data_IF_576483080557
#
_entry.id   IF_576483080557
#
_cell.length_a   1.000
_cell.length_b   1.000
_cell.length_c   1.000
_cell.angle_alpha   90.00
_cell.angle_beta   90.00
_cell.angle_gamma   90.00
#
_symmetry.space_group_name_H-M   'P 1'
#
loop_
_entity.id
_entity.type
_entity.pdbx_description
1 polymer ?
#
# COMPACT_ATOMS: atom_id res chain seq x y z
N UNK A 1 -41.26 -18.33 28.28
CA UNK A 1 -40.10 -18.60 28.63
C UNK A 1 -39.29 -18.93 27.52
N UNK A 2 -38.97 -17.71 27.54
CA UNK A 2 -37.67 -17.02 27.06
C UNK A 2 -36.63 -17.39 26.84
N UNK A 3 -35.86 -16.63 26.24
CA UNK A 3 -34.51 -16.41 25.26
C UNK A 3 -33.40 -17.11 25.57
N UNK A 4 -32.37 -17.34 25.14
CA UNK A 4 -30.57 -16.94 25.09
C UNK A 4 -30.13 -17.79 24.68
N UNK A 5 -28.93 -17.37 23.40
CA UNK A 5 -28.40 -16.26 23.33
C UNK A 5 -27.60 -16.66 21.91
N UNK A 6 -27.51 -15.67 20.93
CA UNK A 6 -26.54 -15.46 19.43
C UNK A 6 -24.98 -15.45 20.32
N UNK A 7 -24.55 -16.25 20.10
CA UNK A 7 -22.54 -15.90 19.95
C UNK A 7 -22.31 -14.78 18.72
N UNK A 8 -22.04 -14.18 18.99
CA UNK A 8 -21.76 -12.67 17.91
C UNK A 8 -20.17 -12.91 16.91
N UNK A 9 -19.98 -12.53 16.14
CA UNK A 9 -18.75 -12.39 15.55
C UNK A 9 -17.60 -11.37 16.04
N UNK A 10 -17.51 -11.39 17.29
CA UNK A 10 -16.81 -10.40 17.55
C UNK A 10 -15.29 -10.67 17.71
N UNK A 11 -14.81 -12.08 17.84
CA UNK A 11 -13.61 -12.46 17.96
C UNK A 11 -12.63 -12.37 16.70
N UNK A 12 -13.37 -12.22 15.59
CA UNK A 12 -12.24 -11.70 14.39
C UNK A 12 -11.79 -10.29 13.94
N UNK A 13 -12.72 -9.72 14.29
CA UNK A 13 -12.16 -7.99 14.01
C UNK A 13 -11.03 -7.52 15.24
N UNK A 14 -11.03 -8.50 16.45
CA UNK A 14 -9.72 -8.04 17.48
C UNK A 14 -8.65 -7.86 16.73
N UNK A 15 -8.28 -9.25 15.77
CA UNK A 15 -6.73 -9.62 15.40
C UNK A 15 -6.84 -8.93 14.24
N UNK A 16 -7.61 -8.23 13.22
CA UNK A 16 -7.05 -7.36 12.11
C UNK A 16 -6.78 -5.98 13.12
N UNK A 17 -8.00 -5.62 14.05
CA UNK A 17 -7.61 -4.40 14.80
C UNK A 17 -6.49 -4.45 15.90
N UNK A 18 -5.77 -5.16 15.89
CA UNK A 18 -4.68 -5.45 16.57
C UNK A 18 -3.70 -5.57 16.04
N UNK A 19 -3.69 -5.89 14.52
CA UNK A 19 -2.33 -4.86 13.65
C UNK A 19 -2.13 -4.32 13.48
N UNK A 20 -3.39 -3.22 13.36
CA UNK A 20 -3.52 -1.99 12.36
C UNK A 20 -3.79 -1.09 14.11
N UNK A 21 -3.89 -1.64 15.28
CA UNK A 21 -3.43 -0.92 16.46
C UNK A 21 -2.58 -0.53 16.83
N UNK A 22 -1.38 -2.17 16.87
CA UNK A 22 0.00 -2.11 16.98
C UNK A 22 1.04 -0.79 16.01
N UNK A 23 0.53 -0.62 14.61
CA UNK A 23 1.13 0.17 14.00
C UNK A 23 0.56 1.71 14.27
N UNK A 24 -0.60 1.76 15.21
CA UNK A 24 -0.86 3.08 15.27
C UNK A 24 -0.01 3.68 16.82
N UNK A 25 0.19 2.66 17.42
CA UNK A 25 1.34 2.86 18.86
C UNK A 25 2.25 2.66 18.27
N UNK A 26 2.86 2.50 17.82
CA UNK A 26 4.41 3.04 17.28
C UNK A 26 5.25 4.06 17.01
N UNK A 27 3.56 5.19 16.40
CA UNK A 27 4.00 6.76 16.22
C UNK A 27 4.61 7.43 17.61
N UNK A 28 3.85 7.01 19.20
CA UNK A 28 3.67 7.78 19.98
C UNK A 28 5.12 6.98 21.03
N UNK A 29 5.49 6.37 20.94
CA UNK A 29 6.44 5.76 22.12
C UNK A 29 7.59 5.64 21.81
N UNK A 30 8.66 6.79 21.90
CA UNK A 30 10.00 7.02 21.50
C UNK A 30 10.03 7.24 23.21
N UNK A 31 10.54 6.62 24.29
CA UNK A 31 11.14 6.11 25.26
C UNK A 31 12.65 7.04 25.52
N UNK A 32 12.29 7.97 26.05
CA UNK A 32 13.70 8.65 26.34
C UNK A 32 14.64 7.91 27.14
N UNK A 33 16.00 7.67 26.46
CA UNK A 33 17.01 6.72 27.24
C UNK A 33 18.10 8.19 27.71
N UNK A 34 18.22 7.76 29.23
CA UNK A 34 18.99 9.34 29.73
C UNK A 34 20.06 8.59 30.05
N UNK A 35 21.11 9.48 28.84
CA UNK A 35 22.69 9.69 28.12
C UNK A 35 23.39 10.92 28.99
N UNK A 36 24.45 11.33 29.74
CA UNK A 36 25.29 12.08 30.25
C UNK A 36 25.23 12.92 29.57
N UNK A 37 25.31 14.89 29.99
CA UNK A 37 25.55 15.55 29.42
C UNK A 37 27.19 15.53 29.18
N UNK A 38 27.46 16.01 27.51
CA UNK A 38 28.48 16.67 27.77
C UNK A 38 28.41 18.04 26.42
N UNK A 39 28.83 19.08 26.94
CA UNK A 39 28.13 20.63 26.25
C UNK A 39 29.17 20.70 25.07
N UNK A 40 28.30 20.58 23.85
CA UNK A 40 28.31 21.50 22.76
C UNK A 40 27.38 21.87 22.07
N UNK A 41 27.62 23.67 21.75
CA UNK A 41 26.39 24.33 20.94
C UNK A 41 26.73 23.91 19.63
N UNK A 42 25.96 23.25 19.38
CA UNK A 42 25.26 23.64 17.88
C UNK A 42 24.04 24.27 17.67
N UNK A 43 24.31 25.21 16.75
CA UNK A 43 23.09 26.31 16.28
C UNK A 43 22.16 25.38 15.79
N UNK A 44 20.73 24.89 16.58
CA UNK A 44 19.67 24.49 16.25
C UNK A 44 18.79 25.38 15.45
N UNK A 45 18.29 24.95 14.51
CA UNK A 45 17.72 26.11 13.69
C UNK A 45 16.30 25.38 13.83
N UNK A 46 15.08 25.53 15.10
CA UNK A 46 13.71 25.17 15.45
C UNK A 46 13.27 25.48 14.17
N UNK A 47 12.65 24.46 13.11
CA UNK A 47 11.86 25.00 12.14
C UNK A 47 10.32 24.98 12.68
N UNK A 48 10.04 26.29 12.95
CA UNK A 48 8.35 26.52 13.29
C UNK A 48 7.13 25.74 12.45
N UNK A 49 6.73 24.54 13.26
CA UNK A 49 6.24 23.92 12.99
C UNK A 49 4.45 24.24 13.29
N UNK A 50 4.40 25.52 13.07
CA UNK A 50 2.65 25.93 13.15
C UNK A 50 1.98 25.28 12.27
N UNK A 51 0.31 25.33 12.60
CA UNK A 51 -0.04 24.93 12.14
C UNK A 51 -0.48 25.13 10.35
N UNK A 52 -0.57 26.78 10.90
CA UNK A 52 -0.74 27.42 9.00
C UNK A 52 0.72 27.11 8.55
N UNK A 53 2.06 27.17 8.94
CA UNK A 53 3.09 26.58 7.38
C UNK A 53 2.79 25.00 7.35
N UNK A 54 1.88 23.82 8.38
CA UNK A 54 2.15 22.60 7.82
C UNK A 54 0.42 22.81 6.60
N UNK A 55 -0.46 23.36 6.76
CA UNK A 55 -1.27 23.46 5.53
C UNK A 55 -0.77 23.83 4.28
N UNK A 56 -0.25 25.39 4.51
CA UNK A 56 0.83 25.79 3.56
C UNK A 56 1.80 24.91 2.25
N UNK A 57 2.82 23.91 3.86
CA UNK A 57 3.25 23.29 2.98
C UNK A 57 2.82 21.69 2.77
N UNK A 58 1.45 21.58 2.91
CA UNK A 58 0.66 20.46 2.22
C UNK A 58 -0.04 21.03 0.75
N UNK A 59 -0.80 21.70 1.52
CA UNK A 59 -0.95 22.48 -0.18
C UNK A 59 0.03 22.70 -1.49
N UNK A 60 1.02 22.73 -0.89
CA UNK A 60 2.33 23.00 -1.80
C UNK A 60 3.00 22.11 -2.36
N UNK A 61 2.84 20.69 -1.69
CA UNK A 61 2.95 18.85 -1.81
C UNK A 61 2.25 18.68 -2.76
N UNK A 62 0.55 19.03 -2.54
CA UNK A 62 -0.30 18.65 -3.43
C UNK A 62 -0.70 19.33 -4.74
N UNK A 63 0.35 20.71 -4.64
CA UNK A 63 0.48 21.34 -6.08
C UNK A 63 1.18 20.49 -6.93
N UNK A 64 2.29 19.97 -6.14
CA UNK A 64 3.47 19.21 -7.08
C UNK A 64 3.18 18.32 -7.97
N UNK A 65 1.70 17.69 -7.37
CA UNK A 65 0.91 16.17 -8.25
C UNK A 65 0.56 17.01 -9.44
N UNK A 66 1.21 16.62 -10.41
CA UNK A 66 0.88 16.81 -11.89
C UNK A 66 0.16 16.39 -12.82
N UNK A 67 -0.99 16.19 -11.61
CA UNK A 67 -2.49 15.12 -12.23
C UNK A 67 -4.09 15.67 -11.56
N UNK A 68 -4.74 15.36 -12.49
CA UNK A 68 -6.13 15.98 -12.51
C UNK A 68 -6.68 15.27 -11.17
N UNK A 69 -7.26 16.24 -10.20
CA UNK A 69 -7.95 15.29 -9.14
C UNK A 69 -9.27 15.48 -9.06
N UNK A 70 -9.68 14.55 -9.00
CA UNK A 70 -11.52 14.84 -8.80
C UNK A 70 -11.67 14.35 -7.23
N UNK A 71 -12.55 14.99 -6.78
CA UNK A 71 -13.38 14.61 -5.31
C UNK A 71 -14.48 14.40 -5.36
N UNK A 72 -14.98 13.64 -4.64
CA UNK A 72 -16.18 12.72 -4.03
C UNK A 72 -16.71 11.85 -2.96
N UNK A 73 -17.56 11.84 -2.73
CA UNK A 73 -18.06 11.49 -1.43
C UNK A 73 -17.60 9.69 -1.65
N UNK A 74 -16.87 9.10 -0.18
CA UNK A 74 -16.29 7.58 -0.30
C UNK A 74 -17.29 6.83 -0.64
N UNK A 75 -18.81 7.04 -0.81
CA UNK A 75 -20.00 5.70 -1.11
C UNK A 75 -19.66 6.02 -2.93
N UNK A 76 -19.42 6.98 -3.35
CA UNK A 76 -19.21 7.13 -5.09
C UNK A 76 -18.58 7.05 -5.51
N UNK A 77 -17.19 6.74 -4.76
CA UNK A 77 -15.95 6.26 -5.46
C UNK A 77 -15.41 5.31 -6.49
N UNK A 78 -15.99 4.12 -6.13
CA UNK A 78 -16.17 2.99 -7.50
C UNK A 78 -16.90 3.83 -8.49
N UNK A 79 -18.02 4.54 -8.03
CA UNK A 79 -18.88 4.42 -9.19
C UNK A 79 -18.34 5.62 -10.21
N UNK A 80 -17.33 6.90 -9.35
CA UNK A 80 -16.66 7.82 -10.25
C UNK A 80 -15.58 7.02 -10.85
N UNK A 81 -14.96 6.52 -10.13
CA UNK A 81 -13.70 5.74 -11.09
C UNK A 81 -14.07 4.90 -12.48
N UNK A 82 -15.10 4.49 -12.02
CA UNK A 82 -15.72 3.52 -13.69
C UNK A 82 -16.09 4.58 -14.57
N UNK A 83 -16.83 5.65 -13.84
CA UNK A 83 -17.04 6.82 -14.90
C UNK A 83 -16.09 7.39 -15.78
N UNK A 84 -14.84 7.81 -15.47
CA UNK A 84 -13.66 8.30 -15.63
C UNK A 84 -12.41 7.15 -16.17
N UNK A 85 -12.45 5.95 -16.05
CA UNK A 85 -11.50 4.51 -16.63
C UNK A 85 -12.91 4.59 -18.19
N UNK A 86 -13.76 4.56 -17.88
CA UNK A 86 -14.90 4.73 -19.76
C UNK A 86 -14.62 5.75 -20.64
N UNK A 87 -13.92 6.72 -19.92
CA UNK A 87 -13.50 7.88 -21.18
C UNK A 87 -12.84 7.40 -21.31
N UNK A 88 -11.38 6.96 -21.52
CA UNK A 88 -10.13 6.44 -21.53
C UNK A 88 -9.25 8.02 -21.77
N UNK A 89 -8.96 8.74 -21.00
CA UNK A 89 -8.39 9.80 -20.59
C UNK A 89 -6.89 9.37 -19.74
N UNK A 90 -6.87 8.25 -19.55
CA UNK A 90 -5.83 7.90 -18.55
C UNK A 90 -6.34 6.99 -17.39
N UNK A 91 -5.46 6.66 -16.41
CA UNK A 91 -6.08 5.64 -15.43
C UNK A 91 -6.28 6.49 -14.17
N UNK A 92 -7.36 5.96 -13.84
CA UNK A 92 -7.66 6.66 -12.56
C UNK A 92 -7.75 5.74 -11.22
N UNK A 93 -6.74 6.69 -10.63
CA UNK A 93 -6.81 5.78 -8.89
C UNK A 93 -7.44 6.29 -8.14
N UNK A 94 -8.00 5.23 -7.07
CA UNK A 94 -8.57 6.16 -6.12
C UNK A 94 -7.60 6.38 -4.80
N UNK A 95 -7.84 7.69 -4.37
CA UNK A 95 -6.20 7.64 -3.44
C UNK A 95 -6.57 7.49 -1.61
N UNK A 96 -8.02 7.97 -1.47
CA UNK A 96 -8.64 7.80 -0.07
C UNK A 96 -9.01 9.37 0.43
N UNK A 97 -8.76 9.74 1.07
CA UNK A 97 -9.27 11.14 2.15
C UNK A 97 -8.10 12.16 2.08
N UNK A 98 -8.08 12.72 2.77
CA UNK A 98 -7.70 14.38 2.58
C UNK A 98 -5.88 13.81 3.32
N UNK A 99 -5.76 12.97 3.68
CA UNK A 99 -4.88 12.60 4.71
C UNK A 99 -3.97 10.96 4.01
N UNK A 100 -4.96 10.44 3.09
CA UNK A 100 -4.22 10.04 2.02
C UNK A 100 -3.33 10.56 0.93
N UNK A 101 -4.05 11.38 0.40
CA UNK A 101 -3.47 12.55 -0.81
C UNK A 101 -2.61 13.62 -0.39
N UNK A 102 -2.35 13.53 1.42
CA UNK A 102 -0.75 14.89 1.88
C UNK A 102 0.22 13.18 1.72
N UNK A 103 -0.31 12.02 2.26
CA UNK A 103 0.85 11.34 1.68
C UNK A 103 1.65 10.89 0.62
N UNK A 104 0.65 11.09 -0.26
CA UNK A 104 1.13 10.72 -1.83
C UNK A 104 2.08 11.81 -2.23
N UNK A 105 1.54 13.01 -2.26
CA UNK A 105 2.17 13.75 -2.50
C UNK A 105 3.70 14.36 -1.69
N UNK A 106 3.48 13.77 -0.53
CA UNK A 106 4.23 13.98 0.73
C UNK A 106 5.77 12.88 -0.60
N UNK A 107 5.14 11.37 -0.15
CA UNK A 107 5.89 10.35 -1.05
C UNK A 107 6.62 10.54 -2.52
N UNK A 108 5.64 11.36 -3.39
CA UNK A 108 5.94 11.91 -4.98
C UNK A 108 7.32 12.97 -4.84
N UNK A 109 7.33 14.02 -3.70
CA UNK A 109 8.26 14.91 -3.43
C UNK A 109 9.42 14.69 -2.38
N UNK A 110 9.49 13.62 -2.01
CA UNK A 110 10.91 13.14 -1.45
C UNK A 110 12.28 13.29 -2.01
N UNK A 111 12.33 13.22 -3.34
CA UNK A 111 13.59 13.28 -3.54
C UNK A 111 13.44 14.74 -4.40
N UNK A 112 12.51 15.41 -4.54
CA UNK A 112 12.46 17.03 -5.26
C UNK A 112 13.44 17.76 -4.50
N UNK A 113 14.40 17.99 -5.08
CA UNK A 113 15.40 18.91 -4.43
C UNK A 113 14.75 20.49 -4.13
N UNK A 114 13.21 20.86 -5.00
CA UNK A 114 13.05 22.25 -5.13
C UNK A 114 11.89 22.02 -3.62
N UNK A 115 11.34 20.63 -3.44
CA UNK A 115 10.92 20.73 -2.23
C UNK A 115 10.94 20.46 -0.58
N UNK A 116 11.88 19.40 -0.72
CA UNK A 116 13.02 19.38 0.68
C UNK A 116 14.33 19.46 0.34
N UNK A 117 14.83 20.20 1.41
CA UNK A 117 16.13 20.48 1.30
C UNK A 117 16.98 19.04 1.42
N UNK A 118 17.91 18.99 0.15
CA UNK A 118 19.43 18.16 0.13
C UNK A 118 19.77 17.75 1.41
N UNK A 119 19.73 18.54 2.48
CA UNK A 119 20.52 18.31 3.55
C UNK A 119 20.10 16.83 4.11
N UNK A 120 19.06 15.63 4.11
CA UNK A 120 18.71 14.92 4.42
C UNK A 120 19.63 13.13 4.04
N UNK A 121 19.96 13.40 2.53
CA UNK A 121 20.55 12.64 1.50
C UNK A 121 21.73 13.39 0.93
N UNK A 122 23.17 13.73 1.18
CA UNK A 122 23.89 14.41 -0.12
C UNK A 122 24.33 13.24 -0.93
N UNK A 123 23.43 12.51 -1.53
CA UNK A 123 23.93 11.62 -2.86
C UNK A 123 22.42 11.39 -3.50
N UNK A 124 21.72 12.15 -3.08
CA UNK A 124 20.42 12.28 -4.19
C UNK A 124 20.61 12.43 -5.25
N UNK A 125 20.29 11.37 -7.21
CA UNK A 125 20.09 11.95 -7.82
C UNK A 125 18.73 12.30 -8.10
N UNK A 126 18.55 13.04 -9.37
CA UNK A 126 17.22 14.08 -9.41
C UNK A 126 16.26 12.73 -9.59
N UNK A 127 14.98 12.53 -9.09
CA UNK A 127 14.32 11.72 -9.56
C UNK A 127 13.96 11.37 -10.66
N UNK A 128 13.81 10.04 -10.83
CA UNK A 128 13.46 9.57 -11.44
C UNK A 128 12.69 10.16 -12.02
N UNK A 129 12.23 10.39 -13.63
CA UNK A 129 10.89 10.16 -14.46
C UNK A 129 10.16 8.65 -14.83
N UNK A 130 8.69 8.72 -14.61
CA UNK A 130 7.86 7.21 -14.85
C UNK A 130 8.38 6.84 -15.79
N UNK A 131 8.76 7.27 -16.98
CA UNK A 131 9.65 6.66 -18.35
C UNK A 131 10.26 5.77 -17.99
N UNK A 132 11.38 6.23 -17.22
CA UNK A 132 12.77 5.65 -16.68
C UNK A 132 12.36 4.30 -15.70
N UNK A 133 11.10 4.61 -14.81
CA UNK A 133 11.02 3.70 -13.74
C UNK A 133 10.74 2.88 -14.39
N UNK A 134 9.66 2.94 -15.52
CA UNK A 134 8.78 1.85 -16.93
C UNK A 134 9.88 1.21 -17.42
N UNK A 135 11.30 2.25 -17.53
CA UNK A 135 12.02 0.79 -18.80
C UNK A 135 13.38 -0.10 -17.77
N UNK A 136 13.47 0.39 -16.97
CA UNK A 136 13.65 -0.15 -15.42
C UNK A 136 13.09 -1.35 -15.27
N UNK A 137 11.72 -1.55 -15.04
CA UNK A 137 10.80 -2.33 -14.73
C UNK A 137 10.93 -3.42 -15.81
N UNK A 138 11.25 -3.12 -17.32
CA UNK A 138 11.54 -3.93 -18.15
C UNK A 138 12.85 -5.23 -18.18
N UNK A 139 13.68 -4.68 -16.96
CA UNK A 139 14.65 -5.68 -16.59
C UNK A 139 14.13 -6.66 -15.94
N UNK A 140 13.15 -6.58 -15.11
CA UNK A 140 12.73 -6.82 -13.74
C UNK A 140 12.02 -8.23 -13.94
N UNK A 141 12.38 -9.24 -13.30
CA UNK A 141 11.97 -10.74 -14.20
C UNK A 141 11.07 -11.64 -12.78
N UNK A 142 10.00 -11.42 -13.05
CA UNK A 142 8.89 -11.70 -11.92
C UNK A 142 8.50 -13.24 -11.97
N UNK A 143 8.34 -14.14 -11.13
CA UNK A 143 8.28 -13.69 -9.75
C UNK A 143 9.71 -14.12 -9.07
N UNK A 144 10.50 -14.27 -9.87
CA UNK A 144 12.21 -14.34 -9.79
C UNK A 144 12.36 -13.08 -8.54
N UNK A 145 12.54 -12.05 -9.01
CA UNK A 145 12.45 -10.84 -8.73
C UNK A 145 12.07 -10.50 -7.08
N UNK A 146 10.86 -10.98 -7.09
CA UNK A 146 9.74 -11.01 -5.70
C UNK A 146 10.43 -11.92 -4.84
N UNK A 147 11.00 -12.84 -5.50
CA UNK A 147 11.44 -14.10 -4.42
C UNK A 147 12.87 -13.08 -3.77
N UNK A 148 13.61 -13.17 -4.65
CA UNK A 148 15.11 -12.18 -4.56
C UNK A 148 14.77 -11.01 -3.50
N UNK A 149 13.79 -10.62 -3.90
CA UNK A 149 13.34 -8.70 -3.13
C UNK A 149 13.63 -9.32 -1.57
N UNK A 150 12.09 -10.43 -1.65
CA UNK A 150 11.87 -10.85 -0.44
C UNK A 150 13.27 -11.19 0.27
N UNK A 151 13.82 -11.96 -0.21
CA UNK A 151 15.05 -12.74 0.31
C UNK A 151 16.27 -11.91 1.09
N UNK A 152 16.35 -10.51 -0.01
CA UNK A 152 17.30 -9.39 0.61
C UNK A 152 16.70 -8.48 1.52
N UNK A 153 15.61 -8.55 1.86
CA UNK A 153 14.41 -7.48 3.05
C UNK A 153 15.22 -8.32 4.65
N UNK A 154 14.42 -9.65 4.20
CA UNK A 154 14.16 -10.76 5.14
C UNK A 154 15.00 -12.01 5.83
N UNK A 155 15.65 -11.96 4.97
CA UNK A 155 16.96 -13.32 4.60
C UNK A 155 18.10 -13.53 5.85
N UNK A 156 18.55 -12.25 6.29
CA UNK A 156 19.28 -12.24 7.47
C UNK A 156 19.20 -12.61 8.91
N UNK A 157 17.88 -13.06 9.10
CA UNK A 157 17.20 -13.35 10.03
C UNK A 157 17.00 -15.00 10.65
N UNK A 158 18.19 -16.05 10.72
CA UNK A 158 18.01 -16.80 11.16
C UNK A 158 16.60 -17.77 12.14
N UNK A 159 16.15 -16.89 12.80
CA UNK A 159 15.03 -17.11 13.39
C UNK A 159 13.80 -16.26 13.70
N UNK A 160 13.85 -15.52 12.88
CA UNK A 160 12.78 -14.58 13.07
C UNK A 160 11.61 -14.30 11.61
N UNK A 161 12.34 -15.25 10.55
CA UNK A 161 11.92 -14.95 8.69
C UNK A 161 11.62 -16.28 8.40
N UNK A 162 11.32 -17.20 8.53
CA UNK A 162 10.92 -18.39 8.16
C UNK A 162 9.63 -18.46 6.97
N UNK A 163 9.95 -18.91 5.62
CA UNK A 163 8.72 -18.53 4.85
C UNK A 163 7.37 -19.47 5.73
N UNK A 164 6.48 -18.66 5.74
CA UNK A 164 5.26 -19.05 6.29
C UNK A 164 5.24 -20.36 5.59
N UNK A 165 4.05 -21.23 6.71
CA UNK A 165 3.47 -22.14 6.52
C UNK A 165 2.97 -22.30 5.54
N UNK A 166 2.26 -23.56 4.76
CA UNK A 166 1.34 -23.39 3.99
C UNK A 166 -0.01 -23.05 4.62
N UNK A 167 -0.58 -23.85 5.86
CA UNK A 167 -1.62 -24.03 6.96
C UNK A 167 -2.22 -25.09 6.29
N UNK A 168 -3.85 -24.67 7.13
CA UNK A 168 -4.98 -25.36 6.34
C UNK A 168 -5.68 -24.99 5.36
N UNK A 169 -6.16 -25.25 5.00
CA UNK A 169 -7.06 -24.90 3.56
C UNK A 169 -8.70 -24.66 4.86
N UNK A 170 -8.81 -23.20 4.54
CA UNK A 170 -10.36 -22.92 5.48
C UNK A 170 -11.35 -23.44 5.19
N UNK A 171 -12.01 -23.65 6.09
CA UNK A 171 -14.06 -23.86 5.67
C UNK A 171 -14.72 -22.30 5.46
N UNK A 172 -13.63 -21.15 5.33
CA UNK A 172 -14.18 -20.02 5.15
C UNK A 172 -13.65 -19.07 4.53
N UNK A 173 -13.65 -18.24 3.51
CA UNK A 173 -12.87 -17.14 3.27
C UNK A 173 -13.29 -15.78 3.64
N UNK A 174 -14.35 -15.31 3.94
CA UNK A 174 -14.71 -13.80 4.96
C UNK A 174 -13.70 -13.30 5.24
N UNK A 175 -12.26 -13.58 5.85
CA UNK A 175 -11.66 -12.84 6.24
C UNK A 175 -10.21 -12.58 5.25
N UNK A 176 -10.13 -13.43 4.38
CA UNK A 176 -9.02 -13.68 4.04
C UNK A 176 -8.50 -12.46 2.34
N UNK A 177 -9.66 -11.47 2.34
CA UNK A 177 -9.85 -10.72 1.47
C UNK A 177 -10.48 -9.60 2.16
N UNK A 178 -9.84 -8.28 2.53
CA UNK A 178 -10.56 -7.30 3.04
C UNK A 178 -11.72 -6.88 1.76
N UNK A 179 -11.64 -6.70 0.65
CA UNK A 179 -12.21 -6.31 -0.37
C UNK A 179 -11.62 -4.72 -0.88
N UNK A 180 -12.35 -3.87 -0.98
CA UNK A 180 -12.36 -2.39 -1.16
C UNK A 180 -12.00 -1.54 0.43
N UNK A 181 -11.08 -1.06 0.52
CA UNK A 181 -10.70 -0.50 1.82
C UNK A 181 -10.41 0.81 1.53
N UNK A 182 -9.83 1.35 0.15
CA UNK A 182 -9.23 2.88 0.47
C UNK A 182 -10.23 4.27 0.45
N UNK A 183 -11.33 3.86 0.29
CA UNK A 183 -12.44 4.62 0.73
C UNK A 183 -13.31 4.71 1.92
N UNK A 184 -12.68 3.99 2.44
CA UNK A 184 -13.47 3.73 3.98
C UNK A 184 -12.24 3.69 5.05
N UNK A 185 -12.41 4.14 6.16
CA UNK A 185 -12.20 3.84 7.79
C UNK A 185 -12.17 2.34 8.15
N UNK A 186 -10.85 2.04 7.80
CA UNK A 186 -10.57 0.41 8.54
C UNK A 186 -11.04 0.01 9.55
N UNK A 187 -11.73 0.73 10.43
CA UNK A 187 -11.50 0.56 12.29
C UNK A 187 -13.07 0.50 11.89
N UNK A 188 -13.53 1.26 11.70
CA UNK A 188 -15.67 1.84 11.29
C UNK A 188 -15.81 0.77 10.36
N UNK A 189 -15.84 1.25 9.44
CA UNK A 189 -15.93 0.55 7.83
C UNK A 189 -16.49 1.72 7.16
N UNK A 190 -16.66 2.92 7.36
CA UNK A 190 -17.40 3.98 7.34
C UNK A 190 -16.90 4.45 6.31
N UNK A 191 -17.77 4.75 4.96
CA UNK A 191 -17.01 5.60 3.93
C UNK A 191 -16.90 7.16 4.46
N UNK A 192 -15.63 7.13 3.64
CA UNK A 192 -15.21 8.71 3.92
C UNK A 192 -16.14 9.91 3.45
N UNK A 193 -16.17 10.90 4.16
CA UNK A 193 -17.00 11.85 3.36
C UNK A 193 -16.52 12.71 2.23
N UNK A 194 -15.12 12.72 2.14
CA UNK A 194 -14.14 12.74 1.01
C UNK A 194 -13.52 11.86 0.22
N UNK A 195 -12.93 11.81 -0.58
CA UNK A 195 -12.16 11.28 -1.12
C UNK A 195 -11.79 11.27 -2.47
N UNK A 196 -10.33 11.12 -2.73
CA UNK A 196 -10.01 11.91 -3.70
C UNK A 196 -9.71 10.89 -5.02
N UNK A 197 -9.33 10.97 -6.44
CA UNK A 197 -9.09 10.11 -7.29
C UNK A 197 -8.19 11.24 -7.71
N UNK A 198 -7.15 10.45 -8.35
CA UNK A 198 -5.66 11.15 -9.57
C UNK A 198 -6.08 10.40 -10.91
N UNK A 199 -6.16 11.24 -11.98
CA UNK A 199 -6.39 10.81 -13.37
C UNK A 199 -4.71 10.73 -13.87
N UNK A 200 -4.20 9.51 -13.92
CA UNK A 200 -2.82 9.16 -14.13
C UNK A 200 -2.64 9.11 -15.76
N UNK A 201 -1.40 9.75 -16.46
CA UNK A 201 -1.49 9.80 -17.76
C UNK A 201 -0.96 8.67 -18.71
N UNK A 202 -1.62 7.14 -18.17
CA UNK A 202 -1.37 5.98 -18.60
C UNK A 202 -2.94 5.40 -19.32
N UNK A 203 -2.90 4.60 -19.85
CA UNK A 203 -3.47 3.19 -20.20
C UNK A 203 -3.63 2.28 -19.45
N UNK A 204 -2.55 2.04 -18.68
CA UNK A 204 -1.98 0.61 -18.29
C UNK A 204 -1.72 0.56 -16.30
N UNK A 205 -2.91 0.32 -16.24
CA UNK A 205 -3.03 0.29 -14.17
C UNK A 205 -1.43 0.02 -13.68
N UNK A 206 -1.08 -0.86 -14.51
CA UNK A 206 0.54 -1.15 -13.70
C UNK A 206 1.49 -0.60 -13.75
N UNK A 207 1.05 0.35 -14.75
CA UNK A 207 2.24 1.56 -14.66
C UNK A 207 2.20 2.73 -13.76
N UNK A 208 0.81 2.97 -12.99
CA UNK A 208 0.40 3.54 -11.85
C UNK A 208 2.07 4.08 -10.68
N UNK A 209 2.36 3.15 -10.49
CA UNK A 209 3.52 3.29 -9.33
C UNK A 209 4.78 4.20 -9.82
N UNK A 210 5.06 4.29 -11.21
CA UNK A 210 5.97 4.85 -11.67
C UNK A 210 5.84 6.29 -12.11
N UNK A 211 4.78 6.40 -12.28
CA UNK A 211 4.00 8.05 -12.23
C UNK A 211 3.84 8.77 -10.64
N UNK A 212 3.21 7.71 -10.11
CA UNK A 212 3.17 8.44 -8.37
C UNK A 212 4.56 7.91 -7.60
N UNK A 213 5.93 7.21 -8.43
CA UNK A 213 7.39 7.83 -7.41
C UNK A 213 6.90 6.49 -6.37
N UNK A 214 6.08 5.48 -6.48
CA UNK A 214 5.83 4.72 -5.16
C UNK A 214 6.18 3.46 -4.73
N UNK A 215 7.04 3.16 -4.11
CA UNK A 215 7.76 1.95 -2.81
C UNK A 215 8.88 2.64 -2.09
N UNK A 216 9.79 1.81 -1.88
CA UNK A 216 11.30 2.21 -1.31
C UNK A 216 11.34 2.43 -0.15
N UNK A 217 10.10 1.65 1.27
CA UNK A 217 10.12 2.35 2.22
C UNK A 217 9.64 0.98 3.38
N UNK A 218 9.85 0.61 4.14
CA UNK A 218 9.50 -0.51 5.37
C UNK A 218 9.00 -1.81 4.55
N UNK A 219 10.21 -2.34 3.74
CA UNK A 219 10.30 -3.54 3.16
C UNK A 219 8.68 -3.69 1.64
N UNK A 220 8.62 -1.91 1.37
CA UNK A 220 7.21 -2.18 0.22
C UNK A 220 8.81 -1.96 -0.72
N UNK A 221 8.24 -2.58 -1.87
CA UNK A 221 9.21 -3.03 -3.44
C UNK A 221 9.71 -1.54 -4.16
N UNK A 222 10.32 -1.38 -4.81
CA UNK A 222 10.78 0.05 -5.84
C UNK A 222 9.70 0.04 -6.62
N UNK A 223 9.53 1.48 -7.18
CA UNK A 223 8.52 1.44 -8.30
C UNK A 223 8.88 0.23 -9.44
N UNK A 224 10.01 0.63 -10.11
CA UNK A 224 9.96 -0.35 -10.80
C UNK A 224 9.76 -2.07 -10.50
N UNK A 225 9.88 -2.82 -9.34
CA UNK A 225 9.80 -4.03 -9.06
C UNK A 225 7.65 -4.17 -8.68
N UNK A 226 6.98 -2.84 -8.20
CA UNK A 226 5.48 -2.56 -8.24
C UNK A 226 5.23 -2.74 -10.29
N UNK A 227 5.72 -2.25 -10.96
CA UNK A 227 5.09 -2.24 -11.93
C UNK A 227 5.82 -3.27 -12.56
N UNK A 228 6.65 -4.08 -12.54
CA UNK A 228 6.86 -5.61 -13.34
C UNK A 228 6.10 -6.52 -12.43
N UNK A 229 5.59 -6.15 -10.88
CA UNK A 229 4.78 -7.50 -10.46
C UNK A 229 3.43 -7.12 -10.93
N UNK A 230 3.05 -5.59 -10.83
CA UNK A 230 1.79 -5.68 -11.36
C UNK A 230 1.33 -6.02 -12.81
N UNK A 231 2.22 -5.83 -13.87
CA UNK A 231 2.18 -6.43 -15.00
C UNK A 231 2.23 -7.73 -15.60
N UNK A 232 3.00 -8.74 -14.23
CA UNK A 232 3.50 -9.53 -14.43
C UNK A 232 1.77 -10.56 -13.94
N UNK A 233 0.99 -9.72 -12.75
CA UNK A 233 -0.39 -10.15 -12.54
C UNK A 233 -1.32 -9.83 -13.81
N UNK A 234 -1.62 -8.51 -14.25
CA UNK A 234 -2.48 -8.17 -15.38
C UNK A 234 -1.99 -9.05 -16.54
N UNK A 235 -1.45 -9.51 -17.16
CA UNK A 235 -1.12 -10.63 -18.05
C UNK A 235 -1.50 -12.09 -17.67
N UNK A 236 -1.61 -12.67 -16.65
CA UNK A 236 -2.04 -13.86 -16.07
C UNK A 236 -3.63 -13.78 -15.51
N UNK A 237 -3.83 -12.71 -14.54
CA UNK A 237 -5.19 -12.77 -13.88
C UNK A 237 -5.86 -11.56 -14.01
N UNK A 238 -5.81 -10.70 -15.28
CA UNK A 238 -5.97 -9.35 -15.44
C UNK A 238 -6.37 -8.62 -14.34
N UNK A 239 -5.24 -8.77 -13.32
CA UNK A 239 -5.18 -7.44 -12.09
C UNK A 239 -5.43 -6.29 -12.72
N UNK A 240 -5.64 -5.37 -11.98
CA UNK A 240 -6.03 -4.08 -12.55
C UNK A 240 -5.59 -3.12 -10.87
N UNK A 241 -4.87 -2.54 -11.05
CA UNK A 241 -5.15 -1.40 -9.90
C UNK A 241 -6.09 -0.75 -10.22
N UNK A 242 -7.07 -0.29 -8.86
CA UNK A 242 -7.86 0.45 -8.39
C UNK A 242 -7.84 1.52 -7.59
N UNK A 243 -6.87 1.55 -6.61
CA UNK A 243 -6.68 2.25 -5.65
C UNK A 243 -5.14 2.25 -5.08
N UNK A 244 -4.31 3.74 -4.57
CA UNK A 244 -3.41 3.03 -3.87
C UNK A 244 -2.90 4.39 -3.32
N UNK A 245 -3.14 4.14 -1.95
CA UNK A 245 -2.77 5.16 -0.87
C UNK A 245 -1.52 5.20 -0.19
N UNK A 246 -1.16 6.06 0.97
CA UNK A 246 0.19 5.95 1.74
C UNK A 246 0.63 4.52 1.73
N UNK A 247 0.24 3.72 1.73
CA UNK A 247 0.37 2.25 2.32
C UNK A 247 -0.36 1.31 2.00
N UNK A 248 -0.99 1.17 1.27
CA UNK A 248 -2.33 0.05 0.87
C UNK A 248 -2.44 0.08 -0.41
N UNK A 249 -2.38 -0.77 -1.79
CA UNK A 249 -2.68 -1.08 -2.86
C UNK A 249 -4.39 -1.96 -3.49
N UNK A 250 -4.87 -1.70 -3.26
CA UNK A 250 -6.50 -2.41 -4.11
C UNK A 250 -6.57 -2.49 -5.55
N UNK A 251 -6.40 -3.84 -5.33
CA UNK A 251 -5.92 -4.41 -7.13
C UNK A 251 -7.56 -5.21 -7.41
N UNK A 252 -8.00 -5.22 -8.44
CA UNK A 252 -9.01 -6.01 -8.94
C UNK A 252 -8.84 -6.87 -10.01
N UNK A 253 -8.76 -8.63 -9.94
CA UNK A 253 -8.47 -9.48 -11.07
C UNK A 253 -9.57 -9.85 -11.46
N UNK A 254 -10.12 -10.39 -12.85
CA UNK A 254 -11.44 -10.33 -13.34
C UNK A 254 -11.11 -11.86 -13.54
N UNK A 255 -9.91 -12.50 -13.50
CA UNK A 255 -9.48 -13.69 -13.47
C UNK A 255 -9.07 -14.45 -12.58
N UNK A 256 -9.59 -15.25 -11.55
CA UNK A 256 -8.99 -16.04 -10.93
C UNK A 256 -8.49 -17.42 -11.19
N UNK A 257 -7.53 -17.64 -9.76
CA UNK A 257 -6.66 -18.89 -10.08
C UNK A 257 -7.78 -20.22 -9.74
N UNK A 258 -7.68 -21.34 -10.86
CA UNK A 258 -8.45 -22.16 -11.17
C UNK A 258 -8.53 -23.19 -10.22
N UNK A 259 -7.29 -23.61 -9.60
CA UNK A 259 -6.72 -24.72 -8.91
C UNK A 259 -6.02 -24.27 -7.40
N UNK A 260 -6.01 -24.92 -6.54
CA UNK A 260 -5.47 -25.01 -5.32
C UNK A 260 -3.51 -24.67 -5.35
N UNK A 261 -3.31 -25.37 -6.20
CA UNK A 261 -1.85 -25.69 -6.51
C UNK A 261 -1.45 -24.02 -7.02
N UNK A 262 -2.33 -23.18 -8.19
CA UNK A 262 -2.03 -22.24 -8.92
C UNK A 262 -2.26 -21.10 -7.70
N UNK A 263 -3.57 -21.28 -6.57
CA UNK A 263 -3.43 -20.16 -5.97
C UNK A 263 -2.85 -20.35 -4.95
N UNK A 264 -2.44 -21.29 -4.50
CA UNK A 264 -0.85 -21.53 -3.48
C UNK A 264 0.55 -20.39 -4.37
N UNK A 265 0.37 -21.15 -5.43
CA UNK A 265 1.64 -20.29 -5.93
C UNK A 265 1.54 -18.85 -6.39
N UNK A 266 0.59 -18.34 -6.67
CA UNK A 266 0.01 -16.65 -6.36
C UNK A 266 -0.13 -16.43 -5.10
N UNK A 267 -0.26 -16.93 -4.04
CA UNK A 267 -0.12 -16.76 -2.50
C UNK A 267 1.23 -16.66 -2.36
N UNK A 268 2.31 -17.67 -2.83
CA UNK A 268 3.73 -17.35 -2.47
C UNK A 268 4.27 -15.87 -3.37
N UNK A 269 3.83 -15.42 -4.32
CA UNK A 269 4.24 -14.69 -5.03
C UNK A 269 3.47 -13.08 -4.59
N UNK A 270 2.60 -12.94 -3.82
CA UNK A 270 1.87 -12.10 -3.01
C UNK A 270 2.53 -11.82 -1.96
N UNK A 271 3.55 -12.83 -1.28
CA UNK A 271 3.97 -13.02 -0.31
C UNK A 271 5.21 -12.18 0.01
N UNK A 272 5.72 -12.78 -1.26
CA UNK A 272 6.99 -12.14 -1.33
C UNK A 272 7.17 -10.54 -1.53
N UNK A 273 6.27 -10.15 -2.25
CA UNK A 273 5.93 -8.78 -2.68
C UNK A 273 5.31 -8.13 -1.44
N UNK A 274 4.59 -8.39 -0.85
CA UNK A 274 3.99 -7.90 0.57
C UNK A 274 3.79 -8.94 1.43
N UNK A 275 4.92 -9.17 2.78
CA UNK A 275 4.57 -10.07 3.50
C UNK A 275 3.26 -9.76 4.92
N UNK A 276 3.04 -8.77 4.83
CA UNK A 276 2.54 -8.57 6.14
C UNK A 276 0.93 -8.80 5.87
N UNK A 277 0.62 -9.04 4.30
CA UNK A 277 -1.15 -9.39 4.31
C UNK A 277 -1.12 -11.02 5.20
N UNK A 278 0.46 -12.04 5.34
CA UNK A 278 0.21 -12.91 5.40
C UNK A 278 0.83 -12.61 7.39
N UNK A 279 1.34 -12.03 7.42
CA UNK A 279 1.97 -12.14 8.70
C UNK A 279 1.26 -11.52 9.74
N UNK A 280 0.80 -10.44 9.32
CA UNK A 280 0.13 -9.33 10.02
C UNK A 280 -1.77 -9.68 9.38
N UNK A 281 -1.82 -10.67 8.32
CA UNK A 281 -3.10 -11.15 8.10
C UNK A 281 -3.51 -12.40 8.24
N UNK A 282 -3.61 -13.34 7.26
CA UNK A 282 -3.86 -14.79 6.91
C UNK A 282 -2.85 -15.59 7.97
N UNK A 283 -2.30 -15.61 8.44
CA UNK A 283 -1.19 -16.41 9.27
C UNK A 283 -0.83 -17.19 8.40
N UNK A 284 -1.48 -17.67 7.76
CA UNK A 284 -0.70 -18.49 6.57
C UNK A 284 -0.78 -18.90 5.01
N UNK A 285 -0.27 -19.31 4.20
CA UNK A 285 -0.41 -19.05 2.80
C UNK A 285 -1.93 -19.76 2.32
N UNK A 286 -2.40 -21.28 3.53
CA UNK A 286 -3.99 -21.52 2.71
C UNK A 286 -5.14 -20.65 2.98
N UNK A 287 -5.13 -20.10 3.47
CA UNK A 287 -5.88 -19.09 3.71
C UNK A 287 -5.91 -17.41 2.72
N UNK A 288 -5.26 -17.60 2.72
CA UNK A 288 -4.63 -15.93 1.10
C UNK A 288 -4.98 -17.00 0.04
N UNK A 289 -4.70 -18.14 -0.52
CA UNK A 289 -4.70 -18.87 -1.43
C UNK A 289 -5.83 -18.88 -1.39
N UNK A 290 -6.81 -19.37 -1.03
CA UNK A 290 -8.31 -19.80 -0.96
C UNK A 290 -9.14 -18.39 -0.69
N UNK A 291 -8.89 -17.15 -0.45
CA UNK A 291 -9.25 -16.11 -0.67
C UNK A 291 -9.27 -15.57 -1.92
N UNK A 292 -8.20 -16.05 -2.61
CA UNK A 292 -7.51 -15.68 -4.05
C UNK A 292 -8.46 -16.20 -4.75
N UNK A 293 -9.19 -17.61 -4.77
CA UNK A 293 -10.01 -18.47 -5.31
C UNK A 293 -11.49 -17.85 -5.45
N UNK A 294 -11.96 -16.96 -4.00
CA UNK A 294 -13.08 -16.33 -3.82
C UNK A 294 -13.52 -15.39 -4.00
N UNK A 295 -12.56 -13.90 -4.05
CA UNK A 295 -12.26 -12.83 -4.34
C UNK A 295 -12.18 -12.60 -5.71
N UNK A 296 -12.42 -11.24 -6.03
CA UNK A 296 -11.59 -10.53 -7.03
C UNK A 296 -10.75 -9.19 -6.77
N UNK A 297 -11.25 -9.13 -5.20
CA UNK A 297 -10.03 -8.10 -4.84
C UNK A 297 -9.02 -8.09 -4.14
N UNK A 298 -8.20 -7.84 -4.38
CA UNK A 298 -6.99 -8.35 -3.95
C UNK A 298 -6.64 -6.82 -3.25
N UNK A 299 -5.75 -6.91 -1.81
CA UNK A 299 -5.29 -5.85 -0.87
C UNK A 299 -3.77 -6.20 -0.87
N UNK A 300 -3.11 -5.34 -0.49
CA UNK A 300 -1.56 -5.05 0.10
C UNK A 300 -1.42 -4.19 1.08
N UNK A 301 -0.90 -4.23 1.95
CA UNK A 301 -0.38 -3.14 2.99
C UNK A 301 0.88 -3.20 3.77
N UNK A 302 1.50 -2.06 3.87
CA UNK A 302 2.38 -2.33 4.33
C UNK A 302 2.76 -1.11 5.75
N UNK A 303 3.31 -1.89 6.88
CA UNK A 303 3.60 -0.78 8.09
C UNK A 303 3.84 0.44 8.06
#
# INVERSE_FOLDING_TARGET
MTFSFLAEPQMMRRNFLAALIAGAAAILGGKAQEGHATTGQADGGTQDRSPTKLAEMRQKLRAALPYECFTVAGVDALSEWKRLHDLGQGWPVIIGDDEALDRIAEQYSLDDPAMLPQSAHPSASLPKTAAEIIAAADGVNVPGALRQFWQDEYGDDEEADAMPAEGSWPSSTSNAQPGFTIASDVLTGKAFPRVHILLIPTPHSYEVPAYLRWGNWNACPSPEIHVAALRYWHHRYDAELIGLNGDTINMRASRRPSTKAEALSLARDQFYYCADIVYQGTETLAPLAAGLMDSDWWFFWWD
#
